data_IF_509019256356
#
_entry.id   IF_509019256356
#
_cell.length_a   1.000
_cell.length_b   1.000
_cell.length_c   1.000
_cell.angle_alpha   90.00
_cell.angle_beta   90.00
_cell.angle_gamma   90.00
#
_symmetry.space_group_name_H-M   'P 1'
#
loop_
_entity.id
_entity.type
_entity.pdbx_description
1 polymer ?
#
# COMPACT_ATOMS: atom_id res chain seq x y z
N UNK A 1 -30.84 21.09 -11.02
CA UNK A 1 -29.45 20.70 -11.60
C UNK A 1 -27.93 21.12 -10.88
N UNK A 2 -28.55 21.82 -9.95
CA UNK A 2 -27.78 22.25 -9.26
C UNK A 2 -27.78 21.35 -7.76
N UNK A 3 -28.63 20.54 -7.58
CA UNK A 3 -28.91 19.91 -6.48
C UNK A 3 -28.04 18.67 -6.88
N UNK A 4 -28.01 18.47 -7.77
CA UNK A 4 -27.62 16.70 -8.68
C UNK A 4 -26.28 16.77 -8.61
N UNK A 5 -25.79 17.71 -8.76
CA UNK A 5 -24.20 18.09 -8.87
C UNK A 5 -23.71 18.24 -7.76
N UNK A 6 -24.08 18.58 -6.43
CA UNK A 6 -23.60 19.00 -5.15
C UNK A 6 -23.47 17.10 -4.36
N UNK A 7 -24.40 16.34 -5.06
CA UNK A 7 -24.60 15.12 -4.66
C UNK A 7 -23.73 14.55 -5.23
N UNK A 8 -23.36 14.35 -6.16
CA UNK A 8 -22.20 13.79 -7.02
C UNK A 8 -21.08 14.39 -6.47
N UNK A 9 -20.42 15.44 -6.15
CA UNK A 9 -19.67 15.99 -5.40
C UNK A 9 -19.05 15.33 -4.17
N UNK A 10 -20.54 15.60 -3.37
CA UNK A 10 -20.67 14.73 -2.06
C UNK A 10 -20.30 13.37 -1.95
N UNK A 11 -20.43 12.71 -2.50
CA UNK A 11 -20.57 10.93 -2.73
C UNK A 11 -19.10 11.05 -3.54
N UNK A 12 -18.37 11.60 -4.32
CA UNK A 12 -17.01 12.03 -4.49
C UNK A 12 -16.02 11.86 -3.43
N UNK A 13 -16.18 12.56 -2.52
CA UNK A 13 -15.46 13.30 -1.29
C UNK A 13 -15.56 12.02 -0.39
N UNK A 14 -16.97 11.26 -0.38
CA UNK A 14 -16.78 10.30 0.58
C UNK A 14 -16.42 9.19 0.42
N UNK A 15 -16.30 8.73 -1.13
CA UNK A 15 -15.41 7.82 -1.53
C UNK A 15 -14.06 7.82 -1.56
N UNK A 16 -13.41 9.05 -1.39
CA UNK A 16 -12.49 9.33 -1.24
C UNK A 16 -11.44 9.46 -0.17
N UNK A 17 -12.56 9.96 0.79
CA UNK A 17 -12.43 9.60 2.20
C UNK A 17 -12.52 8.15 2.82
N UNK A 18 -13.02 7.40 2.41
CA UNK A 18 -13.31 6.04 3.16
C UNK A 18 -11.83 5.31 2.87
N UNK A 19 -11.20 5.45 1.74
CA UNK A 19 -9.74 5.20 1.78
C UNK A 19 -8.66 5.81 2.53
N UNK A 20 -9.06 7.05 3.21
CA UNK A 20 -8.17 7.45 4.39
C UNK A 20 -8.35 6.82 5.65
N UNK A 21 -9.42 6.17 5.88
CA UNK A 21 -9.91 6.11 7.45
C UNK A 21 -8.66 5.40 8.15
N UNK A 22 -9.00 4.00 7.00
CA UNK A 22 -7.97 3.07 7.73
C UNK A 22 -6.73 3.15 7.31
N UNK A 23 -6.13 3.53 6.60
CA UNK A 23 -4.95 4.09 5.61
C UNK A 23 -3.68 4.45 6.48
N UNK A 24 -2.32 3.50 7.08
CA UNK A 24 -1.32 3.58 7.17
C UNK A 24 -0.28 4.36 6.64
N UNK A 25 0.90 5.21 6.95
CA UNK A 25 1.69 5.31 6.38
C UNK A 25 2.37 4.78 5.70
N UNK A 26 2.35 5.33 4.06
CA UNK A 26 3.20 5.45 3.20
C UNK A 26 4.71 5.20 3.51
N UNK A 27 5.68 3.63 3.52
CA UNK A 27 6.89 3.96 3.72
C UNK A 27 7.81 3.26 2.24
N UNK A 28 8.53 4.02 1.84
CA UNK A 28 9.28 3.67 0.81
C UNK A 28 9.95 2.34 1.06
N UNK A 29 10.13 1.75 0.22
CA UNK A 29 10.79 0.72 0.07
C UNK A 29 12.40 1.03 -0.37
N UNK A 30 13.42 1.41 0.74
CA UNK A 30 14.58 2.13 0.06
C UNK A 30 15.55 1.16 -0.77
N UNK A 31 15.47 1.33 -1.93
CA UNK A 31 17.57 0.50 -2.09
C UNK A 31 18.69 1.58 -2.46
N UNK A 32 19.36 1.69 -2.15
CA UNK A 32 20.58 2.77 -2.98
C UNK A 32 20.50 2.80 -4.05
N UNK A 33 20.27 2.26 -5.09
CA UNK A 33 20.83 2.12 -6.68
C UNK A 33 19.35 2.89 -7.81
N UNK A 34 18.06 2.96 -6.99
CA UNK A 34 17.19 3.70 -7.81
C UNK A 34 16.82 5.12 -7.33
N UNK A 35 16.99 6.06 -7.80
CA UNK A 35 16.47 7.44 -7.20
C UNK A 35 15.04 7.34 -7.77
N UNK A 36 14.38 7.12 -8.73
CA UNK A 36 13.47 7.42 -9.48
C UNK A 36 11.82 7.12 -9.27
N UNK A 37 11.90 5.70 -9.12
CA UNK A 37 10.62 4.66 -8.74
C UNK A 37 10.83 3.81 -7.45
N UNK A 38 10.74 4.11 -6.29
CA UNK A 38 10.93 2.98 -5.01
C UNK A 38 9.33 2.85 -4.75
N UNK A 39 8.90 1.47 -4.86
CA UNK A 39 7.65 0.72 -4.88
C UNK A 39 7.36 1.61 -2.85
N UNK A 40 6.00 1.81 -2.99
CA UNK A 40 5.99 2.28 -1.36
C UNK A 40 4.86 1.30 -1.06
N UNK A 41 4.97 0.98 0.19
CA UNK A 41 4.24 -0.57 0.97
C UNK A 41 3.17 0.55 2.46
N UNK A 42 1.98 0.36 2.60
CA UNK A 42 1.39 0.58 3.60
C UNK A 42 0.19 -0.21 4.05
N UNK A 43 0.14 -0.31 5.16
CA UNK A 43 -1.47 -1.07 5.55
C UNK A 43 -2.31 -0.54 5.63
N UNK A 44 -3.45 -1.32 5.49
CA UNK A 44 -5.00 -0.45 5.22
C UNK A 44 -5.61 -1.55 6.29
N UNK A 45 -6.99 -1.21 6.86
CA UNK A 45 -7.84 -2.01 7.81
C UNK A 45 -9.07 -0.88 7.20
N UNK A 46 -10.13 -2.17 6.88
CA UNK A 46 -11.78 -1.68 6.82
C UNK A 46 -12.19 -2.76 7.83
N UNK A 47 -13.42 -2.16 8.00
CA UNK A 47 -14.46 -3.21 8.85
C UNK A 47 -15.52 -4.08 7.39
N UNK A 48 -15.58 -5.12 7.49
CA UNK A 48 -16.40 -5.57 6.41
C UNK A 48 -17.42 -6.87 6.81
N UNK A 49 -18.47 -6.37 7.34
CA UNK A 49 -19.75 -7.24 7.87
C UNK A 49 -19.20 -7.35 9.31
N UNK A 50 -19.04 -6.69 9.98
CA UNK A 50 -18.15 -6.51 11.12
C UNK A 50 -17.08 -7.12 11.66
N UNK A 51 -16.46 -7.81 11.00
CA UNK A 51 -14.97 -8.10 10.94
C UNK A 51 -13.87 -7.06 10.35
N UNK A 52 -12.73 -7.19 11.11
CA UNK A 52 -11.36 -5.78 10.55
C UNK A 52 -10.32 -6.78 9.69
N UNK A 53 -10.62 -6.47 8.39
CA UNK A 53 -9.65 -7.48 7.59
C UNK A 53 -8.66 -6.07 7.16
N UNK A 54 -7.15 -6.56 7.11
CA UNK A 54 -6.03 -5.90 6.78
C UNK A 54 -5.33 -6.29 5.54
N UNK A 55 -5.26 -5.45 4.82
CA UNK A 55 -4.62 -5.44 3.48
C UNK A 55 -3.30 -4.61 3.82
N UNK A 56 -2.50 -5.02 2.75
CA UNK A 56 -0.86 -4.54 2.25
C UNK A 56 -1.03 -3.76 0.94
N UNK A 57 -1.51 -2.52 0.96
CA UNK A 57 -1.06 -1.37 -0.42
C UNK A 57 0.46 -1.49 -0.63
N UNK A 58 0.52 -1.13 -1.92
CA UNK A 58 1.47 -1.52 -2.89
C UNK A 58 1.29 -0.50 -3.74
N UNK A 59 1.84 0.56 -3.25
CA UNK A 59 1.70 1.87 -4.53
C UNK A 59 3.29 1.22 -5.41
N UNK A 60 2.93 0.99 -7.09
CA UNK A 60 4.26 1.36 -7.53
C UNK A 60 4.00 2.15 -8.82
N UNK A 61 4.97 2.98 -9.13
CA UNK A 61 5.31 3.44 -10.16
C UNK A 61 6.59 3.60 -11.50
N UNK A 62 5.95 3.71 -13.01
CA UNK A 62 6.46 3.50 -13.98
C UNK A 62 6.97 5.18 -14.53
N UNK A 63 7.62 5.14 -15.47
CA UNK A 63 7.30 6.41 -16.45
C UNK A 63 7.12 6.29 -17.80
N UNK A 64 6.58 4.56 -18.51
CA UNK A 64 6.40 4.62 -19.70
C UNK A 64 4.91 4.13 -20.24
N UNK A 65 4.19 3.39 -18.74
CA UNK A 65 3.62 2.56 -18.62
C UNK A 65 2.83 2.23 -17.13
N UNK A 66 1.53 1.93 -16.89
CA UNK A 66 1.31 1.20 -16.00
C UNK A 66 1.75 -0.21 -15.76
N UNK A 67 2.08 -0.72 -14.56
CA UNK A 67 2.28 -2.06 -14.67
C UNK A 67 1.22 -3.12 -14.81
N UNK A 68 1.24 -3.85 -15.25
CA UNK A 68 0.09 -4.90 -15.89
C UNK A 68 0.18 -5.88 -14.59
N UNK A 69 -0.58 -6.36 -13.76
CA UNK A 69 -0.87 -7.24 -12.52
C UNK A 69 -2.20 -8.05 -12.91
N UNK A 70 -1.47 -9.50 -12.50
CA UNK A 70 -2.65 -10.40 -12.93
C UNK A 70 -2.65 -11.48 -11.62
N UNK A 71 -3.66 -12.38 -11.40
CA UNK A 71 -3.35 -13.40 -10.50
C UNK A 71 -2.36 -13.93 -9.83
N UNK A 72 -1.33 -13.99 -10.80
CA UNK A 72 0.04 -14.76 -10.39
C UNK A 72 1.09 -13.91 -9.98
N UNK A 73 0.06 -12.03 -9.65
CA UNK A 73 0.88 -11.13 -9.01
C UNK A 73 1.05 -11.49 -7.72
N UNK A 74 2.59 -11.23 -7.05
CA UNK A 74 2.81 -11.21 -6.03
C UNK A 74 3.81 -10.55 -5.23
N UNK A 75 3.79 -10.54 -3.96
CA UNK A 75 4.82 -9.88 -3.16
C UNK A 75 5.48 -11.17 -2.22
N UNK A 76 7.37 -10.58 -2.19
CA UNK A 76 7.86 -11.72 -1.77
C UNK A 76 9.01 -10.42 0.07
N UNK A 77 8.68 -10.72 0.44
CA UNK A 77 9.39 -10.07 1.95
C UNK A 77 9.88 -10.68 2.45
N UNK A 78 11.88 -10.59 2.03
CA UNK A 78 12.58 -11.44 3.29
C UNK A 78 13.16 -10.86 3.98
N UNK A 79 13.25 -11.69 5.23
CA UNK A 79 13.38 -11.03 6.62
C UNK A 79 15.41 -11.57 6.84
N UNK A 80 15.58 -10.82 7.75
CA UNK A 80 17.04 -10.46 8.59
C UNK A 80 17.28 -12.14 8.63
N UNK A 81 16.65 -13.04 9.46
CA UNK A 81 16.61 -13.89 9.83
C UNK A 81 16.39 -15.49 8.52
N UNK A 82 16.87 -14.57 7.33
CA UNK A 82 16.46 -15.88 6.28
C UNK A 82 15.43 -16.44 5.84
N UNK A 83 13.91 -16.21 6.47
CA UNK A 83 12.93 -16.66 6.11
C UNK A 83 12.31 -15.14 5.05
N UNK A 84 11.38 -16.22 4.55
CA UNK A 84 10.35 -14.75 3.17
C UNK A 84 9.13 -15.39 3.53
N UNK A 85 7.99 -14.55 3.43
CA UNK A 85 6.78 -14.45 3.60
C UNK A 85 6.45 -13.99 2.21
N UNK A 86 5.61 -14.15 1.48
CA UNK A 86 5.27 -14.51 0.08
C UNK A 86 3.34 -13.68 0.21
N UNK A 87 2.63 -12.62 0.05
CA UNK A 87 1.74 -12.25 -0.09
C UNK A 87 0.90 -12.30 -1.43
N UNK A 88 -0.03 -12.67 -1.72
CA UNK A 88 -1.02 -12.71 -2.73
C UNK A 88 -1.54 -11.41 -3.21
N UNK A 89 -2.12 -11.27 -4.58
CA UNK A 89 -2.87 -10.17 -4.59
C UNK A 89 -4.21 -10.60 -4.11
N UNK A 90 -4.83 -9.27 -3.75
CA UNK A 90 -6.35 -9.57 -3.43
C UNK A 90 -7.29 -9.25 -4.72
N UNK A 91 -7.48 -9.91 -5.67
CA UNK A 91 -8.25 -10.32 -6.63
C UNK A 91 -10.17 -9.79 -6.66
N UNK A 92 -9.85 -9.49 -5.20
CA UNK A 92 -11.23 -9.03 -4.79
C UNK A 92 -11.14 -7.34 -4.61
N UNK A 93 -10.08 -6.94 -4.42
CA UNK A 93 -10.16 -5.20 -4.61
C UNK A 93 -9.74 -4.81 -5.74
N UNK A 94 -10.07 -3.63 -6.59
CA UNK A 94 -10.02 -2.85 -7.30
C UNK A 94 -8.23 -2.38 -7.51
N UNK A 95 -7.59 -2.26 -8.65
CA UNK A 95 -6.97 -2.17 -9.26
C UNK A 95 -6.66 -0.63 -8.93
N UNK A 96 -6.19 0.35 -8.84
CA UNK A 96 -6.10 1.61 -9.07
C UNK A 96 -5.43 2.37 -9.60
N UNK A 97 -5.38 3.02 -10.63
CA UNK A 97 -4.44 3.53 -11.59
C UNK A 97 -4.71 4.99 -11.99
N UNK A 98 -3.05 5.82 -10.81
CA UNK A 98 -3.68 7.10 -11.60
C UNK A 98 -2.61 7.44 -12.42
N UNK A 99 -2.39 8.96 -12.97
CA UNK A 99 -1.65 9.32 -14.25
C UNK A 99 -1.31 11.15 -13.78
N UNK A 100 0.17 11.24 -13.12
CA UNK A 100 0.16 12.55 -12.93
C UNK A 100 1.95 12.66 -13.41
N UNK A 101 1.83 14.21 -14.19
CA UNK A 101 3.07 14.71 -14.77
C UNK A 101 3.89 15.80 -14.06
N UNK A 102 5.04 15.67 -13.76
CA UNK A 102 5.85 17.17 -12.88
C UNK A 102 6.84 17.31 -14.12
N UNK A 103 6.87 18.79 -13.83
CA UNK A 103 7.31 19.54 -15.05
C UNK A 103 8.52 20.21 -13.74
N UNK A 104 10.12 19.59 -14.52
CA UNK A 104 11.24 20.87 -14.41
C UNK A 104 11.33 21.85 -15.44
N UNK A 105 12.43 22.67 -14.82
CA UNK A 105 13.31 23.60 -15.62
C UNK A 105 13.31 22.77 -17.75
N UNK A 106 13.68 21.59 -17.93
CA UNK A 106 14.50 21.04 -18.89
C UNK A 106 13.45 20.14 -19.47
N UNK A 107 12.60 19.57 -18.35
CA UNK A 107 11.93 18.29 -19.18
C UNK A 107 9.98 18.50 -18.47
N UNK A 108 9.56 17.29 -18.88
CA UNK A 108 8.16 16.73 -18.72
C UNK A 108 7.89 15.49 -18.36
N UNK A 109 7.96 15.09 -17.23
CA UNK A 109 7.97 13.49 -16.95
C UNK A 109 6.40 13.23 -16.65
N UNK A 110 6.19 12.15 -17.44
CA UNK A 110 4.23 11.94 -16.96
C UNK A 110 4.53 10.11 -16.32
N UNK A 111 4.17 10.22 -15.22
CA UNK A 111 4.42 9.26 -14.49
C UNK A 111 2.46 8.18 -14.20
N UNK A 112 3.06 7.28 -13.93
CA UNK A 112 1.58 5.88 -14.11
C UNK A 112 2.10 5.20 -12.93
N UNK A 113 1.04 5.38 -12.11
CA UNK A 113 0.92 5.15 -10.57
C UNK A 113 0.37 3.87 -10.59
N UNK A 114 0.08 2.89 -10.13
CA UNK A 114 -0.62 1.34 -9.56
C UNK A 114 -0.48 1.31 -8.15
N UNK A 115 -1.55 1.07 -7.75
CA UNK A 115 -1.92 0.86 -6.41
C UNK A 115 -2.91 -0.44 -6.08
N UNK A 116 -2.29 -1.28 -5.52
CA UNK A 116 -2.66 -2.95 -5.50
C UNK A 116 -2.77 -2.94 -3.86
N UNK A 117 -3.79 -4.24 -3.80
CA UNK A 117 -4.09 -4.63 -2.44
C UNK A 117 -3.32 -6.49 -2.61
N UNK A 118 -3.04 -6.96 -0.89
CA UNK A 118 -2.51 -7.60 -1.14
C UNK A 118 -2.89 -8.47 0.13
N UNK A 119 -2.95 -9.41 0.19
CA UNK A 119 -3.90 -10.06 1.41
C UNK A 119 -2.47 -10.89 2.33
N UNK A 120 -2.47 -10.28 3.19
CA UNK A 120 -1.67 -10.07 4.24
C UNK A 120 -1.47 -11.71 5.31
N UNK A 121 -0.43 -12.24 5.73
CA UNK A 121 -0.76 -13.34 6.69
C UNK A 121 0.00 -13.20 7.70
N UNK A 122 -0.51 -14.09 8.50
CA UNK A 122 -0.31 -14.13 10.29
C UNK A 122 1.56 -13.83 10.35
N UNK A 123 1.80 -14.72 9.61
CA UNK A 123 3.71 -14.69 9.71
C UNK A 123 4.23 -13.42 9.39
N UNK A 124 3.31 -12.48 8.20
CA UNK A 124 4.02 -11.33 8.20
C UNK A 124 4.15 -10.20 9.27
N UNK A 125 2.60 -10.44 10.50
CA UNK A 125 2.82 -9.82 11.72
C UNK A 125 3.15 -10.04 12.58
N UNK A 126 3.65 -11.44 12.72
CA UNK A 126 4.24 -11.47 13.52
C UNK A 126 5.93 -11.26 13.24
N UNK A 127 6.43 -11.36 12.36
CA UNK A 127 7.64 -11.11 12.29
C UNK A 127 8.12 -9.40 12.39
N UNK A 128 6.85 -8.47 12.13
CA UNK A 128 6.89 -7.15 12.51
C UNK A 128 6.77 -7.00 13.87
N UNK A 129 5.73 -7.66 14.44
CA UNK A 129 5.87 -7.59 15.88
C UNK A 129 7.41 -8.14 16.91
N UNK A 130 7.83 -8.72 16.17
CA UNK A 130 9.33 -9.51 16.85
C UNK A 130 10.56 -8.21 16.30
N UNK A 131 10.04 -6.85 15.20
CA UNK A 131 10.94 -6.18 14.63
C UNK A 131 12.06 -6.84 13.98
N UNK A 132 11.62 -8.04 13.10
CA UNK A 132 12.34 -9.02 12.62
C UNK A 132 13.04 -7.90 10.88
N UNK A 133 14.03 -7.38 10.98
CA UNK A 133 14.31 -6.51 10.43
C UNK A 133 14.00 -7.00 8.44
N UNK A 134 13.39 -6.37 7.35
CA UNK A 134 13.49 -6.59 6.32
C UNK A 134 14.86 -5.96 5.06
N UNK A 135 15.55 -7.14 4.90
CA UNK A 135 16.49 -7.15 4.00
C UNK A 135 15.82 -7.03 2.21
N UNK A 136 15.00 -7.36 1.84
CA UNK A 136 14.68 -7.47 0.22
C UNK A 136 13.00 -7.25 0.62
N UNK A 137 12.59 -6.54 -0.89
CA UNK A 137 11.11 -7.11 -1.17
C UNK A 137 11.30 -7.31 -2.85
N UNK A 138 10.36 -8.22 -3.01
CA UNK A 138 9.90 -8.32 -4.35
C UNK A 138 9.06 -8.44 -4.85
N UNK A 139 8.64 -7.32 -6.22
CA UNK A 139 7.43 -7.04 -6.55
C UNK A 139 7.20 -8.09 -7.94
N UNK A 140 6.67 -8.97 -7.65
CA UNK A 140 6.24 -10.06 -9.19
C UNK A 140 4.77 -9.08 -9.81
N UNK A 141 4.55 -8.39 -10.45
CA UNK A 141 3.77 -7.83 -11.57
C UNK A 141 2.91 -8.93 -12.08
N UNK A 142 3.49 -9.87 -13.01
CA UNK A 142 3.25 -10.68 -13.86
C UNK A 142 3.86 -12.19 -13.85
N UNK A 143 3.75 -12.77 -14.49
CA UNK A 143 4.80 -14.18 -14.89
C UNK A 143 5.70 -13.58 -15.87
N UNK A 144 7.05 -13.87 -15.09
CA UNK A 144 8.58 -13.47 -15.75
C UNK A 144 8.41 -12.04 -15.90
N UNK A 145 7.62 -11.11 -14.94
CA UNK A 145 8.14 -9.51 -14.97
C UNK A 145 8.18 -9.52 -13.26
N UNK A 146 9.01 -9.63 -12.47
CA UNK A 146 9.58 -9.11 -11.59
C UNK A 146 10.46 -7.79 -10.92
N UNK A 147 10.30 -7.02 -10.10
CA UNK A 147 11.62 -6.35 -9.63
C UNK A 147 11.73 -6.41 -8.19
N UNK A 148 13.36 -6.37 -8.12
CA UNK A 148 14.38 -6.76 -6.88
C UNK A 148 14.32 -5.26 -6.04
N UNK A 149 14.02 -5.30 -4.63
CA UNK A 149 14.69 -3.72 -3.86
C UNK A 149 15.35 -4.44 -2.79
N UNK A 150 16.70 -4.48 -3.24
CA UNK A 150 17.22 -4.54 -1.76
C UNK A 150 17.31 -3.24 -0.92
N UNK A 151 17.06 -3.69 0.61
CA UNK A 151 17.08 -2.69 1.64
C UNK A 151 18.75 -2.54 1.78
N UNK A 152 19.17 -0.80 2.05
CA UNK A 152 20.34 -0.96 2.48
C UNK A 152 20.48 -1.30 3.87
N UNK A 153 21.34 -1.85 3.96
CA UNK A 153 22.07 -2.43 5.32
C UNK A 153 21.63 -1.62 6.50
N UNK A 154 21.78 -0.23 6.57
CA UNK A 154 21.46 0.42 7.76
C UNK A 154 20.20 1.55 7.97
N UNK A 155 19.52 0.72 6.97
CA UNK A 155 17.58 0.94 6.98
C UNK A 155 17.00 -0.21 7.05
N UNK A 156 17.48 -1.43 6.97
CA UNK A 156 16.42 -2.57 7.21
C UNK A 156 15.80 -2.87 8.74
N UNK A 157 16.68 -2.60 9.97
CA UNK A 157 15.73 -2.50 11.22
C UNK A 157 14.36 -1.06 10.77
N UNK A 158 15.17 0.24 10.27
CA UNK A 158 13.90 1.20 10.13
C UNK A 158 12.92 0.99 9.56
N UNK A 159 12.97 0.47 8.29
CA UNK A 159 11.97 0.02 7.70
C UNK A 159 10.61 -1.05 7.87
N UNK A 160 11.69 -1.85 8.79
CA UNK A 160 10.77 -3.14 9.79
C UNK A 160 9.83 -2.60 10.36
N UNK A 161 10.32 -1.71 11.42
CA UNK A 161 9.63 -0.29 12.08
C UNK A 161 8.96 1.05 11.76
N UNK A 162 9.07 1.32 10.67
CA UNK A 162 7.98 1.99 10.12
C UNK A 162 6.66 1.36 9.44
N UNK A 163 6.74 0.17 8.84
CA UNK A 163 5.72 -0.58 8.71
C UNK A 163 5.35 -1.14 9.62
N UNK A 164 5.92 -1.43 10.84
CA UNK A 164 5.23 -1.99 12.35
C UNK A 164 4.25 -0.90 12.35
N UNK A 165 4.57 0.82 12.46
CA UNK A 165 3.78 1.51 12.87
C UNK A 165 2.77 1.88 11.61
N UNK A 166 2.78 1.50 10.02
CA UNK A 166 1.93 1.98 9.01
C UNK A 166 0.71 0.78 9.68
N UNK A 167 0.98 -0.36 10.17
CA UNK A 167 -0.02 -0.93 10.79
C UNK A 167 -1.08 -0.56 11.40
N UNK A 168 -0.18 -0.38 12.86
CA UNK A 168 -0.79 0.01 14.12
C UNK A 168 -1.60 1.69 13.52
N UNK A 169 -0.97 2.64 12.52
CA UNK A 169 -1.74 3.63 12.35
C UNK A 169 -2.82 3.36 11.72
N UNK A 170 -2.84 2.00 10.53
CA UNK A 170 -4.31 1.39 10.24
C UNK A 170 -5.36 1.13 11.01
N UNK A 171 -4.98 0.48 12.31
CA UNK A 171 -5.55 -0.21 13.33
C UNK A 171 -6.28 0.66 14.02
N UNK A 172 -5.64 1.81 14.54
CA UNK A 172 -6.04 2.84 15.27
C UNK A 172 -6.87 3.63 14.12
N UNK A 173 -6.59 3.92 12.75
CA UNK A 173 -7.83 4.63 12.37
C UNK A 173 -8.69 4.20 11.76
N UNK A 174 -8.74 3.37 11.52
CA UNK A 174 -10.49 2.12 11.23
C UNK A 174 -11.17 2.28 12.55
N UNK A 175 -10.80 2.03 13.60
CA UNK A 175 -11.28 2.29 14.76
C UNK A 175 -11.95 3.48 15.15
N UNK A 176 -11.26 4.18 14.84
CA UNK A 176 -11.81 5.81 15.30
C UNK A 176 -13.16 6.23 14.38
N UNK A 177 -12.98 5.64 13.53
CA UNK A 177 -13.88 5.84 12.05
C UNK A 177 -15.03 4.99 11.93
N UNK A 178 -14.52 4.03 13.19
CA UNK A 178 -16.26 3.11 13.48
C UNK A 178 -16.46 3.48 14.89
N UNK A 179 -15.99 4.20 15.51
CA UNK A 179 -16.74 5.27 16.92
C UNK A 179 -17.51 6.32 16.76
N UNK A 180 -17.23 7.21 15.43
CA UNK A 180 -17.41 8.49 14.96
C UNK A 180 -18.99 7.90 14.48
N UNK A 181 -19.28 6.62 14.00
CA UNK A 181 -20.43 6.43 13.42
C UNK A 181 -21.55 5.51 13.92
N UNK A 182 -21.15 5.29 14.93
CA UNK A 182 -22.03 5.01 16.21
C UNK A 182 -22.45 5.85 16.95
N UNK A 183 -21.96 7.15 17.23
CA UNK A 183 -22.63 8.48 18.20
C UNK A 183 -23.43 9.46 17.20
N UNK A 184 -23.62 8.69 15.62
CA UNK A 184 -24.42 9.65 15.00
C UNK A 184 -26.10 9.16 14.51
N UNK A 185 -26.58 7.99 15.54
CA UNK A 185 -27.74 7.52 15.45
C UNK A 185 -28.17 7.49 16.89
N UNK A 186 -27.62 8.01 17.86
CA UNK A 186 -28.88 9.01 18.52
C UNK A 186 -29.54 10.20 18.50
#
# INVERSE_FOLDING_TARGET
MKKLLIICALTLISMLNAYAAGQGKFIHVDNTTSKNIKPQLAFYQERVNGEDITTLLVWTTNVNTYYEFTDASRILIRFSDGTMTRLSLDTNKEIKKEKFTKKNANATITYYKTITSYTITPELIDKLQNDIAIVKVRVVFKENDAKDYDIAEGYQPKMASDLKQSLLDAIQKNRQSTTDLSDEDF
#
